data_IF_411480564615
#
_entry.id   IF_411480564615
#
_cell.length_a   1.000
_cell.length_b   1.000
_cell.length_c   1.000
_cell.angle_alpha   90.00
_cell.angle_beta   90.00
_cell.angle_gamma   90.00
#
_symmetry.space_group_name_H-M   'P 1'
#
loop_
_entity.id
_entity.type
_entity.pdbx_description
1 polymer ?
#
# COMPACT_ATOMS: atom_id res chain seq x y z
N UNK A 1 -46.44 35.66 34.64
CA UNK A 1 -45.60 35.19 35.76
C UNK A 1 -44.36 34.50 34.63
N UNK A 2 -43.40 34.79 35.01
CA UNK A 2 -42.21 35.09 35.85
C UNK A 2 -41.99 33.76 36.61
N UNK A 3 -40.32 33.21 36.72
CA UNK A 3 -39.09 33.82 36.59
C UNK A 3 -38.27 32.92 36.20
N UNK A 4 -37.38 32.84 35.36
CA UNK A 4 -36.02 33.65 35.22
C UNK A 4 -34.72 33.67 36.40
N UNK A 5 -33.27 33.35 35.83
CA UNK A 5 -32.43 33.49 36.12
C UNK A 5 -31.56 32.20 37.26
N UNK A 6 -30.21 31.82 37.17
CA UNK A 6 -29.36 32.53 37.77
C UNK A 6 -27.95 32.74 37.02
N UNK A 7 -27.48 33.86 37.03
CA UNK A 7 -26.31 34.38 36.60
C UNK A 7 -24.93 34.16 36.96
N UNK A 8 -23.87 34.20 35.98
CA UNK A 8 -22.71 34.77 35.79
C UNK A 8 -21.52 34.05 37.64
N UNK A 9 -20.29 33.74 37.78
CA UNK A 9 -19.12 34.02 37.84
C UNK A 9 -18.05 33.59 37.45
N UNK A 10 -17.32 34.10 36.53
CA UNK A 10 -15.65 33.58 36.50
C UNK A 10 -14.91 33.39 37.71
N UNK A 11 -14.19 32.86 37.62
CA UNK A 11 -12.80 32.94 39.03
C UNK A 11 -11.74 31.94 38.10
N UNK A 12 -10.41 32.13 38.57
CA UNK A 12 -9.23 32.10 37.88
C UNK A 12 -8.43 31.50 39.68
N UNK A 13 -7.62 30.69 38.58
CA UNK A 13 -6.56 30.55 39.66
C UNK A 13 -6.21 29.30 40.35
N UNK A 14 -4.60 28.46 39.94
CA UNK A 14 -3.58 27.61 40.67
C UNK A 14 -4.03 26.31 40.25
N UNK A 15 -3.26 25.64 39.87
CA UNK A 15 -1.92 25.65 39.80
C UNK A 15 -1.30 24.13 41.12
N UNK A 16 -1.32 23.36 40.80
CA UNK A 16 -0.85 21.77 41.44
C UNK A 16 0.03 20.86 40.36
N UNK A 17 0.97 20.74 40.52
CA UNK A 17 1.90 19.24 39.92
C UNK A 17 1.40 18.02 40.34
N UNK A 18 1.50 16.95 39.88
CA UNK A 18 2.34 15.49 40.40
C UNK A 18 1.76 14.43 39.41
N UNK A 19 2.89 14.57 38.53
CA UNK A 19 3.78 13.38 38.38
C UNK A 19 3.68 12.02 37.59
N UNK A 20 4.06 12.09 36.42
CA UNK A 20 4.34 10.20 35.83
C UNK A 20 6.06 10.40 35.75
N UNK A 21 6.44 9.45 35.20
CA UNK A 21 7.67 9.29 34.30
C UNK A 21 7.77 8.86 33.17
N UNK A 22 8.88 7.99 32.78
CA UNK A 22 9.60 8.54 32.19
C UNK A 22 10.68 8.69 30.42
N UNK A 23 11.66 8.89 30.25
CA UNK A 23 12.05 8.24 29.09
C UNK A 23 11.54 8.27 27.66
N UNK A 24 12.18 9.10 26.86
CA UNK A 24 13.12 8.36 25.41
C UNK A 24 14.05 9.48 24.78
N UNK A 25 15.00 9.44 25.16
CA UNK A 25 15.53 10.14 23.73
C UNK A 25 15.56 10.06 22.20
N UNK A 26 15.20 10.78 21.81
CA UNK A 26 15.44 10.64 20.02
C UNK A 26 16.28 11.79 19.31
N UNK A 27 17.37 12.35 18.82
CA UNK A 27 17.85 12.72 18.02
C UNK A 27 17.25 13.01 16.72
N UNK A 28 17.30 14.33 16.13
CA UNK A 28 16.74 14.82 14.95
C UNK A 28 17.81 15.88 15.01
N UNK A 29 18.95 16.24 13.71
CA UNK A 29 18.88 15.70 12.57
C UNK A 29 20.04 16.39 11.48
N UNK A 30 20.64 15.89 11.04
CA UNK A 30 21.47 15.40 10.04
C UNK A 30 21.28 16.48 8.86
N UNK A 31 21.72 17.41 8.75
CA UNK A 31 21.34 18.31 7.44
C UNK A 31 22.70 18.14 6.18
N UNK A 32 21.91 17.79 5.09
CA UNK A 32 23.06 18.39 4.02
C UNK A 32 23.64 16.88 3.62
N UNK A 33 24.11 16.59 1.88
CA UNK A 33 23.19 17.22 0.74
C UNK A 33 23.62 16.42 -0.29
N UNK A 34 22.94 15.78 -0.91
CA UNK A 34 23.10 15.56 -2.28
C UNK A 34 24.08 14.59 -2.77
N UNK A 35 23.81 13.43 -3.76
CA UNK A 35 22.55 13.65 -5.01
C UNK A 35 23.44 12.63 -5.97
N UNK A 36 22.79 11.96 -6.08
CA UNK A 36 22.06 12.01 -8.01
C UNK A 36 21.67 10.34 -8.26
N UNK A 37 21.33 9.91 -8.94
CA UNK A 37 20.01 10.19 -9.33
C UNK A 37 19.98 8.63 -9.99
N UNK A 38 18.11 8.30 -10.01
CA UNK A 38 16.75 7.93 -10.55
C UNK A 38 16.86 6.82 -11.27
N UNK A 39 15.85 6.31 -10.83
CA UNK A 39 15.28 5.40 -11.61
C UNK A 39 15.51 4.45 -12.78
N UNK A 40 14.84 2.90 -12.83
CA UNK A 40 13.49 2.65 -12.60
C UNK A 40 13.14 1.06 -12.71
N UNK A 41 12.00 0.94 -11.99
CA UNK A 41 11.67 -0.82 -11.92
C UNK A 41 11.27 -1.22 -13.42
N UNK A 42 11.67 -2.85 -13.52
CA UNK A 42 10.66 -3.64 -13.50
C UNK A 42 10.79 -5.18 -13.16
N UNK A 43 9.90 -5.78 -13.05
CA UNK A 43 9.33 -7.05 -12.40
C UNK A 43 9.75 -7.64 -13.98
N UNK A 44 10.32 -8.53 -13.73
CA UNK A 44 10.45 -10.35 -14.35
C UNK A 44 11.06 -11.08 -13.27
N UNK A 45 10.99 -12.32 -13.45
CA UNK A 45 10.20 -13.59 -13.79
C UNK A 45 11.79 -14.53 -13.70
N UNK A 46 11.76 -15.21 -13.40
CA UNK A 46 12.50 -16.47 -13.58
C UNK A 46 14.27 -16.98 -13.47
N UNK A 47 14.45 -17.75 -13.15
CA UNK A 47 15.99 -18.35 -13.31
C UNK A 47 16.94 -18.11 -12.49
N UNK A 48 17.16 -18.70 -11.17
CA UNK A 48 19.08 -18.76 -11.13
C UNK A 48 19.90 -18.28 -12.36
N UNK A 49 20.49 -17.36 -11.48
CA UNK A 49 21.70 -16.74 -11.77
C UNK A 49 22.76 -17.71 -11.61
N UNK A 50 23.40 -18.44 -13.04
CA UNK A 50 24.09 -18.93 -13.29
C UNK A 50 25.21 -17.90 -13.52
N UNK A 51 25.81 -18.25 -12.64
CA UNK A 51 27.74 -17.34 -12.31
C UNK A 51 27.97 -17.51 -13.68
N UNK A 52 28.03 -16.45 -14.79
CA UNK A 52 28.49 -17.08 -15.93
C UNK A 52 30.52 -17.53 -15.79
N UNK A 53 30.30 -18.33 -16.59
CA UNK A 53 31.49 -18.93 -16.59
C UNK A 53 32.73 -18.56 -17.34
N UNK A 54 33.42 -17.78 -16.90
CA UNK A 54 34.28 -16.54 -17.94
C UNK A 54 35.13 -17.29 -19.32
N UNK A 55 34.54 -18.67 -19.50
CA UNK A 55 35.19 -19.50 -20.10
C UNK A 55 34.43 -20.20 -21.44
N UNK A 56 34.12 -19.69 -22.52
CA UNK A 56 33.18 -20.23 -23.67
C UNK A 56 33.66 -21.24 -23.54
N UNK A 57 33.00 -22.68 -23.34
CA UNK A 57 33.38 -23.91 -23.68
C UNK A 57 32.49 -24.32 -24.69
N UNK A 58 33.20 -25.03 -25.66
CA UNK A 58 32.40 -25.46 -26.96
C UNK A 58 31.94 -26.66 -27.08
N UNK A 59 32.10 -27.85 -26.01
CA UNK A 59 31.05 -28.94 -25.70
C UNK A 59 31.34 -29.33 -24.58
N UNK A 60 30.40 -30.18 -24.00
CA UNK A 60 30.73 -31.02 -22.86
C UNK A 60 31.25 -32.22 -23.63
N UNK A 61 31.69 -33.21 -22.24
CA UNK A 61 32.10 -34.79 -22.25
C UNK A 61 31.74 -35.18 -20.44
N UNK A 62 30.98 -36.42 -20.67
CA UNK A 62 30.77 -36.63 -19.54
C UNK A 62 32.04 -37.51 -19.17
N UNK A 63 32.30 -37.56 -17.95
CA UNK A 63 33.05 -38.70 -17.15
C UNK A 63 32.50 -39.77 -17.30
N UNK A 64 33.08 -41.12 -18.13
CA UNK A 64 32.29 -42.27 -18.02
C UNK A 64 33.06 -43.18 -17.14
N UNK A 65 33.05 -43.15 -15.84
CA UNK A 65 33.64 -43.97 -14.97
C UNK A 65 32.94 -43.78 -13.72
N UNK A 66 32.21 -44.07 -13.36
CA UNK A 66 30.80 -43.73 -12.09
C UNK A 66 31.91 -44.03 -10.55
N UNK A 67 33.30 -44.58 -10.82
CA UNK A 67 33.84 -44.92 -10.06
C UNK A 67 34.92 -43.70 -8.94
N UNK A 68 34.64 -43.30 -7.78
CA UNK A 68 35.71 -42.07 -7.38
C UNK A 68 37.07 -42.35 -7.73
N UNK A 69 37.35 -41.61 -8.49
CA UNK A 69 39.28 -41.59 -8.81
C UNK A 69 39.78 -41.95 -10.31
N UNK A 70 38.38 -42.83 -10.97
CA UNK A 70 38.81 -42.99 -12.35
C UNK A 70 38.26 -42.03 -13.41
N UNK A 71 39.02 -42.02 -14.39
CA UNK A 71 38.64 -41.23 -15.63
C UNK A 71 38.18 -41.88 -16.62
N UNK A 72 37.83 -41.73 -17.26
CA UNK A 72 37.31 -42.19 -18.84
C UNK A 72 36.31 -41.20 -19.61
N UNK A 73 37.22 -40.43 -20.48
CA UNK A 73 36.86 -39.21 -21.79
C UNK A 73 36.96 -39.98 -22.98
N UNK A 74 35.82 -39.65 -23.66
CA UNK A 74 36.23 -39.80 -24.90
C UNK A 74 36.05 -37.94 -25.35
N UNK A 75 37.58 -37.76 -25.76
CA UNK A 75 37.63 -36.54 -26.32
C UNK A 75 38.39 -36.61 -27.92
N UNK A 76 37.52 -35.54 -29.00
CA UNK A 76 37.85 -35.61 -30.29
C UNK A 76 39.59 -34.58 -30.00
N UNK A 77 40.85 -35.45 -30.55
CA UNK A 77 41.73 -34.93 -29.86
C UNK A 77 41.88 -34.35 -31.65
N UNK A 78 42.31 -32.97 -31.90
CA UNK A 78 42.62 -32.37 -33.54
C UNK A 78 43.69 -33.37 -34.38
N UNK A 79 44.83 -34.10 -34.13
CA UNK A 79 45.69 -35.16 -34.70
C UNK A 79 44.57 -36.24 -35.32
N UNK A 80 43.90 -36.67 -34.49
CA UNK A 80 43.14 -38.02 -35.24
C UNK A 80 41.55 -37.82 -34.68
N UNK A 81 41.55 -38.52 -36.47
CA UNK A 81 39.88 -38.67 -37.12
C UNK A 81 39.36 -39.42 -35.65
N UNK A 82 38.42 -39.33 -35.12
CA UNK A 82 37.93 -39.91 -34.36
C UNK A 82 37.61 -39.12 -32.54
N UNK A 83 36.55 -39.99 -31.75
CA UNK A 83 36.57 -40.05 -30.55
C UNK A 83 37.46 -40.52 -29.69
N UNK A 84 38.77 -39.98 -29.04
CA UNK A 84 39.80 -41.10 -28.59
C UNK A 84 39.63 -41.11 -27.79
N UNK A 85 39.49 -42.37 -26.64
CA UNK A 85 39.30 -42.43 -25.44
C UNK A 85 40.40 -42.67 -24.44
N UNK A 86 40.81 -41.92 -23.32
CA UNK A 86 41.50 -41.83 -22.47
C UNK A 86 40.88 -42.60 -21.17
N UNK A 87 41.78 -43.43 -20.39
CA UNK A 87 41.49 -43.58 -19.67
C UNK A 87 42.61 -43.71 -18.82
N UNK A 88 42.27 -43.04 -17.30
CA UNK A 88 43.43 -43.18 -16.32
C UNK A 88 42.83 -44.27 -14.76
N UNK A 89 43.21 -45.02 -14.99
CA UNK A 89 42.36 -46.01 -13.60
C UNK A 89 42.80 -46.18 -12.68
N UNK A 90 43.86 -45.00 -12.12
CA UNK A 90 44.52 -45.11 -10.84
C UNK A 90 43.96 -43.74 -9.62
N UNK A 91 43.52 -44.18 -8.78
CA UNK A 91 43.13 -43.23 -7.83
C UNK A 91 44.25 -42.04 -7.19
N UNK A 92 45.36 -42.84 -7.56
CA UNK A 92 46.72 -42.13 -6.94
C UNK A 92 48.06 -41.52 -7.63
N UNK A 93 46.70 -41.11 -9.02
CA UNK A 93 47.89 -40.09 -10.39
C UNK A 93 47.27 -39.36 -10.20
N UNK A 94 48.53 -38.06 -11.19
CA UNK A 94 47.86 -36.58 -10.40
C UNK A 94 47.68 -36.13 -11.78
N UNK A 95 47.09 -35.41 -11.80
CA UNK A 95 46.68 -34.51 -12.99
C UNK A 95 47.89 -34.51 -14.05
N UNK A 96 48.86 -34.17 -13.37
CA UNK A 96 50.48 -34.19 -14.64
C UNK A 96 50.21 -35.77 -15.49
N UNK A 97 49.83 -36.90 -14.31
CA UNK A 97 49.87 -38.02 -15.31
C UNK A 97 48.68 -38.18 -15.97
N UNK A 98 48.16 -37.32 -15.95
CA UNK A 98 46.77 -37.54 -17.25
C UNK A 98 47.43 -36.04 -18.66
N UNK A 99 47.75 -35.35 -18.06
CA UNK A 99 48.37 -34.06 -19.31
C UNK A 99 49.47 -34.86 -20.08
N UNK A 100 50.55 -35.70 -19.02
CA UNK A 100 51.40 -36.66 -19.74
C UNK A 100 50.43 -37.71 -20.79
N UNK A 101 49.81 -38.47 -20.53
CA UNK A 101 48.81 -39.37 -20.90
C UNK A 101 48.48 -39.02 -22.66
N UNK A 102 47.70 -37.22 -22.23
CA UNK A 102 47.38 -36.61 -23.30
C UNK A 102 48.23 -36.08 -24.32
N UNK A 103 48.99 -35.70 -23.82
CA UNK A 103 50.54 -35.28 -25.03
C UNK A 103 51.13 -36.14 -25.79
N UNK A 104 51.13 -37.89 -24.88
CA UNK A 104 51.38 -38.88 -25.27
C UNK A 104 50.39 -39.36 -26.88
N UNK A 105 49.39 -39.25 -26.63
CA UNK A 105 48.41 -39.65 -27.15
C UNK A 105 48.16 -38.83 -28.38
N UNK A 106 48.58 -37.30 -28.43
CA UNK A 106 48.36 -36.35 -29.52
C UNK A 106 49.74 -35.40 -29.54
N UNK A 107 50.76 -35.93 -30.27
CA UNK A 107 51.52 -35.03 -30.49
C UNK A 107 51.74 -33.65 -30.77
N UNK A 108 50.16 -33.74 -31.80
CA UNK A 108 49.80 -32.30 -32.01
C UNK A 108 49.54 -30.76 -31.32
N UNK A 109 49.10 -31.21 -30.17
CA UNK A 109 48.53 -30.86 -28.77
C UNK A 109 49.93 -29.61 -28.23
N UNK A 110 49.61 -28.48 -28.88
CA UNK A 110 50.53 -27.26 -27.94
C UNK A 110 50.77 -26.87 -26.70
N UNK A 111 49.43 -26.85 -26.21
CA UNK A 111 48.81 -26.12 -24.96
C UNK A 111 48.05 -26.94 -24.54
N UNK A 112 48.48 -27.87 -22.80
CA UNK A 112 47.03 -29.13 -22.81
C UNK A 112 47.55 -28.27 -21.24
N UNK A 113 46.15 -27.85 -20.38
CA UNK A 113 46.24 -27.10 -19.29
C UNK A 113 44.70 -27.47 -18.77
N UNK A 114 44.48 -27.57 -17.55
CA UNK A 114 43.44 -28.21 -16.80
C UNK A 114 42.73 -26.68 -16.06
N UNK A 115 41.58 -26.86 -16.40
CA UNK A 115 41.34 -25.42 -15.08
C UNK A 115 39.77 -25.68 -14.60
N UNK A 116 39.60 -24.86 -13.04
CA UNK A 116 38.69 -24.65 -13.02
C UNK A 116 37.25 -24.27 -13.29
N UNK A 117 36.15 -23.88 -13.40
CA UNK A 117 35.18 -23.42 -14.14
C UNK A 117 35.07 -22.31 -13.91
N UNK A 118 35.94 -21.81 -12.85
CA UNK A 118 35.75 -20.36 -12.91
C UNK A 118 37.67 -19.77 -13.13
N UNK A 119 38.13 -20.71 -13.95
CA UNK A 119 39.04 -20.01 -15.28
C UNK A 119 40.72 -20.46 -14.52
N UNK A 120 40.56 -20.62 -13.03
CA UNK A 120 41.64 -21.00 -12.63
C UNK A 120 42.90 -22.22 -12.61
N UNK A 121 43.89 -22.06 -13.11
CA UNK A 121 44.65 -23.37 -13.47
C UNK A 121 44.88 -24.38 -12.11
N UNK A 122 44.53 -25.24 -12.53
CA UNK A 122 44.48 -26.52 -11.33
C UNK A 122 45.86 -27.00 -11.78
N UNK A 123 46.53 -26.73 -10.05
CA UNK A 123 47.97 -27.55 -10.03
C UNK A 123 48.19 -29.11 -10.33
N UNK A 124 49.87 -29.42 -11.09
CA UNK A 124 49.84 -30.46 -11.55
C UNK A 124 49.55 -31.97 -10.51
N UNK A 125 50.26 -31.15 -9.09
CA UNK A 125 50.22 -33.03 -8.10
C UNK A 125 49.09 -32.64 -7.51
N UNK A 126 47.42 -32.28 -8.45
CA UNK A 126 46.35 -32.80 -7.63
C UNK A 126 45.59 -34.00 -7.83
N UNK A 127 45.43 -34.76 -7.12
CA UNK A 127 45.39 -36.09 -7.03
C UNK A 127 43.81 -36.41 -8.22
N UNK A 128 43.38 -37.28 -8.64
CA UNK A 128 42.20 -37.95 -9.60
C UNK A 128 41.45 -37.82 -9.12
N UNK A 129 41.24 -38.28 -7.76
CA UNK A 129 40.41 -38.36 -7.04
C UNK A 129 39.30 -37.19 -6.54
N UNK A 130 40.18 -36.06 -6.48
CA UNK A 130 40.21 -34.51 -5.99
C UNK A 130 39.29 -34.43 -6.86
N UNK A 131 39.72 -34.46 -8.44
CA UNK A 131 39.74 -33.83 -9.67
C UNK A 131 38.12 -34.80 -9.88
N UNK A 132 37.68 -35.64 -9.91
CA UNK A 132 36.68 -36.52 -10.03
C UNK A 132 35.16 -36.02 -9.23
N UNK A 133 35.48 -35.28 -8.10
CA UNK A 133 34.50 -34.66 -6.96
C UNK A 133 33.49 -33.28 -7.91
N UNK A 134 34.69 -32.48 -9.02
CA UNK A 134 34.11 -31.44 -8.79
C UNK A 134 33.98 -31.21 -10.73
N UNK A 135 33.28 -30.52 -11.13
CA UNK A 135 32.94 -30.05 -12.76
C UNK A 135 34.41 -29.16 -12.70
N UNK A 136 35.20 -29.81 -14.39
CA UNK A 136 36.23 -28.88 -14.31
C UNK A 136 36.63 -28.81 -16.07
N UNK A 137 37.17 -27.98 -16.46
CA UNK A 137 37.40 -27.41 -17.98
C UNK A 137 38.60 -27.92 -18.55
N UNK A 138 39.07 -28.81 -19.56
CA UNK A 138 39.97 -28.71 -20.31
C UNK A 138 40.47 -28.07 -21.42
N UNK A 139 41.45 -27.61 -21.49
CA UNK A 139 41.41 -26.88 -22.39
C UNK A 139 42.98 -27.46 -23.77
N UNK A 140 42.60 -27.62 -24.39
CA UNK A 140 43.20 -28.14 -25.59
C UNK A 140 43.57 -27.25 -26.96
N UNK A 141 44.32 -26.39 -26.78
CA UNK A 141 45.26 -25.66 -27.90
C UNK A 141 44.18 -24.39 -27.24
N UNK A 142 42.74 -24.27 -28.47
CA UNK A 142 42.11 -22.85 -28.52
C UNK A 142 40.76 -23.46 -28.17
N UNK A 143 40.84 -24.76 -27.68
CA UNK A 143 39.27 -25.66 -27.55
C UNK A 143 38.97 -25.73 -26.19
N UNK A 144 37.77 -25.32 -25.72
CA UNK A 144 37.65 -25.48 -24.05
C UNK A 144 36.67 -26.52 -24.16
N UNK A 145 36.49 -27.80 -22.89
CA UNK A 145 35.72 -28.62 -23.05
C UNK A 145 35.40 -28.29 -21.62
N UNK A 146 34.03 -28.70 -21.76
CA UNK A 146 33.28 -28.77 -20.12
C UNK A 146 33.45 -30.35 -19.89
N UNK A 147 34.04 -30.89 -18.57
CA UNK A 147 34.06 -32.39 -17.72
C UNK A 147 33.11 -32.53 -16.64
N UNK A 148 31.98 -32.93 -17.22
CA UNK A 148 30.66 -33.19 -16.06
C UNK A 148 30.92 -34.58 -15.00
N UNK A 149 31.50 -34.60 -13.91
CA UNK A 149 31.66 -35.77 -13.06
C UNK A 149 29.87 -35.53 -12.13
N UNK A 150 29.52 -37.22 -12.43
CA UNK A 150 28.25 -37.44 -12.07
C UNK A 150 27.96 -37.17 -10.71
N UNK A 151 29.14 -37.38 -10.10
CA UNK A 151 29.44 -37.26 -8.13
C UNK A 151 29.15 -35.59 -7.99
N UNK A 152 29.43 -34.86 -8.90
CA UNK A 152 29.03 -33.54 -8.40
C UNK A 152 28.20 -32.78 -8.07
N UNK A 153 27.04 -33.64 -8.28
CA UNK A 153 25.48 -33.02 -7.67
C UNK A 153 24.96 -32.93 -6.53
N UNK A 154 25.68 -33.50 -5.82
CA UNK A 154 25.60 -33.53 -4.29
C UNK A 154 26.47 -32.82 -3.31
N UNK A 155 26.15 -32.06 -2.94
CA UNK A 155 26.62 -30.58 -2.04
C UNK A 155 26.64 -31.10 -0.59
N UNK A 156 27.44 -31.33 0.47
CA UNK A 156 27.66 -32.12 1.85
C UNK A 156 26.57 -31.15 2.47
N UNK A 157 26.46 -30.09 1.98
CA UNK A 157 25.50 -29.49 2.86
C UNK A 157 23.84 -29.96 3.10
N UNK A 158 23.65 -30.44 1.83
CA UNK A 158 22.38 -30.47 1.81
C UNK A 158 21.64 -32.01 2.43
N UNK A 159 22.79 -32.78 2.54
CA UNK A 159 22.78 -33.88 3.56
C UNK A 159 22.53 -33.63 4.84
N UNK A 160 22.97 -32.95 5.40
CA UNK A 160 23.12 -32.37 6.70
C UNK A 160 21.68 -31.64 6.78
N UNK A 161 21.58 -30.52 6.09
CA UNK A 161 19.99 -29.89 5.78
C UNK A 161 19.06 -30.74 6.00
N UNK A 162 19.09 -32.05 4.89
CA UNK A 162 17.97 -33.12 5.34
C UNK A 162 17.79 -34.06 6.03
N UNK A 163 18.63 -34.58 6.84
CA UNK A 163 18.65 -35.05 8.40
C UNK A 163 17.88 -34.17 9.06
N UNK A 164 18.17 -32.67 8.74
CA UNK A 164 18.22 -31.79 9.83
C UNK A 164 16.40 -31.47 9.90
N UNK A 165 15.97 -31.66 8.57
CA UNK A 165 14.46 -31.03 8.48
C UNK A 165 13.81 -32.85 8.74
N UNK A 166 14.13 -33.93 9.03
CA UNK A 166 13.75 -35.45 8.97
C UNK A 166 13.52 -35.28 10.36
N UNK A 167 14.37 -35.02 11.58
CA UNK A 167 14.68 -34.77 12.59
C UNK A 167 12.92 -33.96 13.39
N UNK A 168 13.04 -32.36 12.36
CA UNK A 168 11.78 -31.19 12.51
C UNK A 168 10.70 -32.23 12.66
N UNK A 169 10.97 -32.90 11.35
CA UNK A 169 9.28 -33.48 10.71
C UNK A 169 9.20 -34.84 11.65
N UNK A 170 9.56 -35.27 12.17
CA UNK A 170 9.27 -36.80 13.54
C UNK A 170 8.71 -35.88 14.57
N UNK A 171 9.79 -34.68 15.34
CA UNK A 171 9.16 -34.04 16.36
C UNK A 171 7.91 -33.43 16.25
N UNK A 172 7.68 -33.52 15.04
CA UNK A 172 6.61 -32.27 14.86
C UNK A 172 5.07 -33.33 14.64
N UNK A 173 5.61 -34.72 14.25
CA UNK A 173 4.89 -36.10 14.20
C UNK A 173 4.57 -36.39 15.35
N UNK A 174 5.50 -36.45 16.09
CA UNK A 174 4.96 -37.02 17.93
C UNK A 174 4.22 -35.99 18.45
N UNK A 175 4.37 -34.61 18.45
CA UNK A 175 3.45 -33.91 19.51
C UNK A 175 1.87 -33.99 18.81
N UNK A 176 1.30 -34.45 20.48
CA UNK A 176 -0.10 -34.16 20.46
C UNK A 176 -0.60 -33.02 20.20
N UNK A 177 -0.09 -31.97 20.27
CA UNK A 177 -0.59 -30.83 20.36
C UNK A 177 -1.47 -30.25 19.06
N UNK A 178 -2.96 -29.52 19.65
CA UNK A 178 -3.28 -29.28 18.15
C UNK A 178 -2.86 -28.34 17.02
N UNK A 179 -2.30 -26.80 18.39
CA UNK A 179 -1.66 -25.65 18.20
C UNK A 179 -0.36 -25.92 18.42
N UNK A 180 0.99 -25.25 17.47
CA UNK A 180 2.11 -25.11 17.97
C UNK A 180 2.39 -23.47 17.84
N UNK A 181 2.69 -22.31 19.30
CA UNK A 181 3.28 -21.09 18.53
C UNK A 181 4.30 -20.95 17.37
N UNK A 182 4.29 -19.95 16.68
CA UNK A 182 5.24 -19.94 16.14
C UNK A 182 7.17 -19.60 16.55
N UNK A 183 6.66 -19.24 17.94
CA UNK A 183 8.13 -18.54 18.35
C UNK A 183 9.29 -20.02 19.17
N UNK A 184 7.93 -21.09 19.01
CA UNK A 184 8.04 -22.51 19.56
C UNK A 184 9.04 -23.02 18.19
N UNK A 185 8.11 -22.95 17.47
CA UNK A 185 8.43 -23.77 16.16
C UNK A 185 10.02 -23.46 15.73
N UNK A 186 10.38 -21.85 15.48
CA UNK A 186 11.66 -21.34 15.56
C UNK A 186 12.66 -22.04 16.44
N UNK A 187 12.10 -22.43 17.87
CA UNK A 187 13.62 -22.80 18.53
C UNK A 187 13.81 -23.99 18.53
N UNK A 188 12.61 -25.03 17.64
CA UNK A 188 12.53 -26.57 17.38
C UNK A 188 13.49 -26.33 15.86
N UNK A 189 13.47 -25.30 15.08
CA UNK A 189 14.26 -25.43 13.94
C UNK A 189 15.63 -25.10 14.40
N UNK A 190 15.72 -24.17 15.56
CA UNK A 190 17.33 -23.54 15.90
C UNK A 190 18.35 -24.40 16.63
N UNK A 191 17.11 -25.70 16.84
CA UNK A 191 17.84 -26.98 17.88
C UNK A 191 18.52 -28.16 17.29
N UNK A 192 17.92 -27.98 15.72
CA UNK A 192 18.21 -28.75 14.52
C UNK A 192 18.76 -28.20 13.82
N UNK A 193 19.71 -26.71 13.90
CA UNK A 193 20.89 -26.07 13.07
C UNK A 193 19.71 -25.51 12.08
N UNK A 194 18.77 -25.47 12.07
CA UNK A 194 18.80 -24.40 10.75
C UNK A 194 18.19 -22.99 11.16
N UNK A 195 18.52 -21.79 10.27
CA UNK A 195 18.22 -20.55 10.59
C UNK A 195 16.93 -19.95 9.92
N UNK A 196 16.39 -19.28 10.33
CA UNK A 196 14.98 -18.61 10.20
C UNK A 196 14.29 -18.50 9.00
N UNK A 197 15.29 -18.25 7.62
CA UNK A 197 14.83 -18.47 6.42
C UNK A 197 14.61 -19.81 5.65
N UNK A 198 15.61 -20.72 6.58
CA UNK A 198 15.51 -22.35 6.09
C UNK A 198 14.23 -23.06 6.93
N UNK A 199 14.03 -22.34 8.04
CA UNK A 199 12.76 -23.20 9.19
C UNK A 199 11.27 -22.43 7.80
N UNK A 200 11.54 -21.19 7.66
CA UNK A 200 10.45 -20.80 6.67
C UNK A 200 10.38 -21.56 5.44
N UNK A 201 11.26 -22.26 4.95
CA UNK A 201 11.12 -23.38 3.50
C UNK A 201 10.51 -24.10 4.05
N UNK A 202 10.92 -25.00 5.15
CA UNK A 202 10.51 -26.45 5.97
C UNK A 202 8.85 -25.80 6.17
N UNK A 203 8.42 -24.82 6.53
CA UNK A 203 7.05 -24.41 6.99
C UNK A 203 6.13 -24.68 5.53
N UNK A 204 6.88 -23.80 4.65
CA UNK A 204 5.94 -24.30 3.24
C UNK A 204 6.00 -25.72 3.24
N UNK A 205 7.43 -26.52 2.88
CA UNK A 205 7.41 -27.83 2.73
C UNK A 205 6.21 -28.61 3.26
N UNK A 206 6.04 -28.31 4.75
CA UNK A 206 5.23 -29.23 5.69
C UNK A 206 3.57 -28.91 5.18
N UNK A 207 3.14 -27.61 5.00
CA UNK A 207 2.00 -26.80 4.83
C UNK A 207 1.69 -27.64 3.02
N UNK A 208 2.68 -27.63 2.45
CA UNK A 208 2.65 -28.43 0.88
C UNK A 208 2.05 -30.17 1.13
N UNK A 209 2.34 -30.31 2.46
CA UNK A 209 2.34 -31.98 2.49
C UNK A 209 1.27 -32.08 3.39
N UNK A 210 0.63 -31.02 3.76
CA UNK A 210 -0.60 -30.86 4.69
C UNK A 210 -0.93 -31.44 6.05
N UNK A 211 0.50 -31.70 6.77
CA UNK A 211 0.43 -31.71 7.89
C UNK A 211 0.40 -30.91 9.24
N UNK A 212 0.62 -29.59 8.28
CA UNK A 212 0.68 -27.99 9.35
C UNK A 212 -0.07 -26.86 8.33
N UNK A 213 -0.54 -26.01 8.52
CA UNK A 213 -1.37 -24.94 8.82
C UNK A 213 -1.09 -23.64 9.34
N UNK A 214 -0.21 -22.97 8.21
CA UNK A 214 -0.07 -21.74 9.25
C UNK A 214 -0.31 -20.91 7.54
N UNK A 215 -0.93 -19.46 8.51
CA UNK A 215 -1.89 -18.32 8.50
C UNK A 215 -0.82 -17.13 8.15
N UNK A 216 0.50 -17.21 7.37
CA UNK A 216 1.01 -16.18 7.67
C UNK A 216 0.25 -14.38 6.97
N UNK A 217 -0.53 -14.75 5.91
CA UNK A 217 -1.14 -13.22 5.24
C UNK A 217 -2.53 -13.32 6.49
N UNK A 218 -2.51 -14.18 7.48
CA UNK A 218 -4.05 -13.29 8.14
C UNK A 218 -3.85 -12.24 9.10
N UNK A 219 -4.78 -11.43 9.63
CA UNK A 219 -4.81 -9.73 10.10
C UNK A 219 -4.76 -10.33 11.66
N UNK A 220 -5.37 -11.47 11.87
CA UNK A 220 -5.46 -11.59 13.16
C UNK A 220 -4.60 -12.38 13.76
N UNK A 221 -3.70 -12.09 14.72
CA UNK A 221 -2.25 -11.63 15.63
C UNK A 221 -2.25 -13.50 16.18
N UNK A 222 -3.78 -13.72 16.45
CA UNK A 222 -3.87 -14.98 17.03
C UNK A 222 -3.36 -16.05 15.58
N UNK A 223 -3.49 -16.54 14.36
CA UNK A 223 -3.59 -17.06 13.50
C UNK A 223 -2.56 -17.10 12.83
N UNK A 224 -1.61 -15.85 13.71
CA UNK A 224 -0.43 -15.47 12.68
C UNK A 224 1.07 -15.62 13.79
N UNK A 225 0.61 -16.20 15.09
CA UNK A 225 1.15 -16.35 15.74
C UNK A 225 1.05 -17.88 16.21
N UNK A 226 0.68 -18.46 15.65
CA UNK A 226 0.01 -20.06 15.84
C UNK A 226 0.48 -21.27 14.04
N UNK A 227 0.93 -21.91 14.45
CA UNK A 227 0.95 -23.19 13.72
C UNK A 227 0.20 -24.15 14.00
N UNK A 228 -0.91 -24.45 13.16
CA UNK A 228 -2.10 -25.96 13.44
C UNK A 228 -1.44 -27.08 12.63
N UNK A 229 -0.66 -28.10 13.88
CA UNK A 229 0.06 -29.16 13.37
C UNK A 229 -1.17 -30.42 13.02
N UNK A 230 -2.35 -30.25 13.19
CA UNK A 230 -3.55 -31.26 12.48
C UNK A 230 -4.27 -30.37 11.49
N UNK A 231 -4.85 -29.96 10.34
CA UNK A 231 -5.88 -29.17 10.18
C UNK A 231 -7.15 -30.06 10.15
N UNK A 232 -7.27 -31.61 10.18
CA UNK A 232 -8.18 -32.07 10.18
C UNK A 232 -8.57 -32.38 11.59
N UNK A 233 -8.18 -32.08 12.70
CA UNK A 233 -8.11 -32.62 13.62
C UNK A 233 -9.66 -31.42 14.38
N UNK A 234 -10.74 -31.99 15.33
CA UNK A 234 -12.01 -31.83 15.10
C UNK A 234 -11.56 -30.26 16.31
N UNK A 235 -10.72 -30.18 16.86
CA UNK A 235 -10.20 -29.00 18.09
C UNK A 235 -9.37 -28.34 17.38
N UNK A 236 -8.40 -28.37 16.49
CA UNK A 236 -8.12 -27.01 15.32
C UNK A 236 -8.90 -26.66 14.34
N UNK A 237 -9.71 -27.46 14.08
CA UNK A 237 -11.35 -26.90 13.50
C UNK A 237 -11.72 -25.93 14.13
N UNK A 238 -12.12 -26.18 15.22
CA UNK A 238 -13.12 -25.73 15.91
C UNK A 238 -12.42 -24.11 16.20
N UNK A 239 -11.04 -24.18 16.82
CA UNK A 239 -10.36 -23.54 16.90
C UNK A 239 -10.17 -22.16 16.07
N UNK A 240 -9.93 -22.96 14.45
CA UNK A 240 -9.52 -22.27 13.24
C UNK A 240 -11.05 -20.90 13.05
N UNK A 241 -12.46 -21.94 13.19
CA UNK A 241 -13.69 -21.17 13.40
C UNK A 241 -13.85 -20.37 13.97
N UNK A 242 -13.49 -20.60 15.53
CA UNK A 242 -13.20 -19.50 16.81
C UNK A 242 -12.91 -17.97 16.34
N UNK A 243 -11.87 -18.29 15.61
CA UNK A 243 -11.04 -17.27 15.56
C UNK A 243 -11.16 -16.31 14.24
N UNK A 244 -11.91 -16.91 12.91
CA UNK A 244 -12.47 -16.71 11.60
C UNK A 244 -13.62 -16.10 12.57
N UNK A 245 -14.47 -16.32 12.98
CA UNK A 245 -15.76 -15.70 13.57
C UNK A 245 -15.64 -14.62 14.56
N UNK A 246 -14.44 -14.13 15.38
CA UNK A 246 -14.31 -13.32 15.64
C UNK A 246 -13.52 -12.03 14.89
N UNK A 247 -13.13 -12.42 13.95
CA UNK A 247 -12.70 -11.45 12.50
C UNK A 247 -14.09 -10.86 12.00
N UNK A 248 -14.64 -11.71 11.73
CA UNK A 248 -15.69 -11.35 11.15
C UNK A 248 -16.71 -11.03 12.15
N UNK A 249 -16.97 -10.57 13.51
CA UNK A 249 -17.50 -10.08 14.64
C UNK A 249 -17.25 -8.86 14.48
N UNK A 250 -15.71 -8.58 14.49
CA UNK A 250 -15.42 -7.11 14.62
C UNK A 250 -15.83 -6.47 13.22
N UNK A 251 -15.16 -7.13 12.07
CA UNK A 251 -16.15 -6.29 11.24
C UNK A 251 -17.33 -6.13 10.62
N UNK A 252 -18.53 -6.77 11.65
CA UNK A 252 -19.62 -6.36 12.10
C UNK A 252 -19.98 -5.54 12.91
N UNK A 253 -19.10 -5.34 14.23
CA UNK A 253 -19.14 -4.41 14.71
C UNK A 253 -18.82 -3.06 14.14
N UNK A 254 -17.53 -3.08 13.59
CA UNK A 254 -17.56 -1.80 12.98
C UNK A 254 -18.07 -1.28 11.65
N UNK A 255 -19.20 -2.20 10.90
CA UNK A 255 -19.91 -1.87 9.97
C UNK A 255 -21.53 -1.04 11.17
N UNK A 256 -21.75 -1.68 12.08
CA UNK A 256 -22.42 -0.89 13.00
C UNK A 256 -22.44 0.25 13.74
N UNK A 257 -20.77 0.57 13.88
CA UNK A 257 -20.98 1.81 14.58
C UNK A 257 -20.50 2.77 13.40
N UNK A 258 -20.26 2.69 12.42
CA UNK A 258 -20.62 3.37 10.91
C UNK A 258 -21.88 3.90 10.79
N UNK A 259 -22.82 2.63 10.87
CA UNK A 259 -24.18 3.09 10.19
C UNK A 259 -24.67 3.97 11.60
N UNK A 260 -24.39 3.76 12.92
CA UNK A 260 -24.82 4.83 14.02
C UNK A 260 -24.53 5.81 13.79
N UNK A 261 -23.02 5.95 13.05
CA UNK A 261 -22.33 7.72 13.14
C UNK A 261 -23.25 7.92 11.68
N UNK A 262 -23.38 7.89 10.39
CA UNK A 262 -24.31 7.60 9.52
C UNK A 262 -25.58 8.26 10.03
N UNK A 263 -26.37 7.70 10.51
CA UNK A 263 -27.30 7.97 11.30
C UNK A 263 -27.38 9.55 11.74
N UNK A 264 -26.52 9.16 12.83
CA UNK A 264 -26.43 10.69 14.23
C UNK A 264 -25.81 11.85 12.88
N UNK A 265 -24.90 11.87 11.51
CA UNK A 265 -24.61 12.70 10.98
C UNK A 265 -25.84 13.36 9.99
N UNK A 266 -26.46 12.54 9.44
CA UNK A 266 -27.82 12.52 8.51
C UNK A 266 -28.74 13.43 9.70
N UNK A 267 -29.15 12.77 10.85
CA UNK A 267 -30.02 13.78 11.49
C UNK A 267 -29.29 15.09 11.94
N UNK A 268 -28.26 15.09 11.91
CA UNK A 268 -27.41 16.59 11.93
C UNK A 268 -27.53 17.70 10.59
N UNK A 269 -27.75 17.07 9.31
CA UNK A 269 -27.91 17.48 8.19
C UNK A 269 -29.23 17.97 8.35
N UNK A 270 -29.57 16.96 8.39
CA UNK A 270 -31.55 17.05 8.75
C UNK A 270 -32.05 18.66 8.97
N UNK A 271 -31.21 18.66 10.57
CA UNK A 271 -31.86 19.59 11.19
C UNK A 271 -30.99 21.17 10.90
N UNK A 272 -29.66 21.17 10.03
CA UNK A 272 -28.97 22.04 9.77
C UNK A 272 -29.54 23.00 8.05
N UNK A 273 -30.06 21.79 7.53
CA UNK A 273 -30.72 22.21 6.34
C UNK A 273 -32.15 22.79 6.45
N UNK A 274 -32.78 22.22 7.97
CA UNK A 274 -33.78 23.18 8.10
C UNK A 274 -33.90 24.39 8.68
N UNK A 275 -32.94 24.65 9.33
CA UNK A 275 -32.24 26.16 9.98
C UNK A 275 -32.01 26.41 8.80
N UNK A 276 -31.50 25.94 7.82
CA UNK A 276 -30.74 27.09 6.68
C UNK A 276 -32.32 27.28 5.62
N UNK A 277 -33.07 26.84 5.48
CA UNK A 277 -34.17 26.72 4.93
C UNK A 277 -35.12 27.85 5.50
N UNK A 278 -34.94 27.89 6.79
CA UNK A 278 -35.78 28.92 7.79
C UNK A 278 -35.59 30.31 7.85
N UNK A 279 -34.01 30.17 7.59
CA UNK A 279 -33.80 31.37 7.65
C UNK A 279 -33.32 32.12 6.38
N UNK A 280 -33.26 31.35 5.26
CA UNK A 280 -33.45 31.84 4.00
C UNK A 280 -34.64 32.73 3.35
N UNK A 281 -35.80 31.88 4.03
CA UNK A 281 -37.49 32.47 4.07
C UNK A 281 -37.57 33.82 5.22
N UNK A 282 -37.42 33.54 6.14
CA UNK A 282 -36.66 34.79 6.72
C UNK A 282 -36.25 35.77 6.74
N UNK A 283 -34.92 35.70 5.92
CA UNK A 283 -34.34 36.42 5.16
C UNK A 283 -35.32 37.45 3.77
N UNK A 284 -36.22 36.22 3.23
CA UNK A 284 -37.40 37.19 2.09
C UNK A 284 -38.13 37.98 2.61
N UNK A 285 -38.21 38.13 3.77
CA UNK A 285 -39.70 38.97 4.19
C UNK A 285 -39.43 40.66 4.04
N UNK A 286 -38.43 41.00 4.52
CA UNK A 286 -37.85 42.38 5.01
C UNK A 286 -38.08 42.91 3.08
N UNK A 287 -36.99 42.02 2.27
CA UNK A 287 -37.03 42.83 0.95
C UNK A 287 -38.51 42.14 0.17
N UNK A 288 -39.30 41.42 0.67
CA UNK A 288 -40.58 41.66 0.06
C UNK A 288 -41.99 42.99 0.60
N UNK A 289 -41.46 43.15 2.06
CA UNK A 289 -42.47 44.12 2.62
C UNK A 289 -41.81 45.26 1.99
N UNK A 290 -40.13 45.66 1.88
CA UNK A 290 -40.03 46.98 1.19
C UNK A 290 -40.34 47.05 0.16
N UNK A 291 -40.63 45.82 -1.22
CA UNK A 291 -41.13 46.02 -1.84
C UNK A 291 -42.48 46.22 -2.23
N UNK A 292 -43.19 46.41 -1.19
CA UNK A 292 -44.86 46.84 -1.07
C UNK A 292 -44.55 47.90 -0.74
N UNK A 293 -43.72 48.33 0.26
CA UNK A 293 -43.33 49.70 1.20
C UNK A 293 -43.32 50.51 -0.13
N UNK A 294 -42.53 50.66 -1.14
CA UNK A 294 -41.92 50.93 -2.12
C UNK A 294 -43.03 51.30 -3.37
N UNK A 295 -43.62 50.29 -3.43
CA UNK A 295 -45.02 50.56 -4.61
C UNK A 295 -45.77 51.29 -3.94
N UNK A 296 -46.14 51.45 -2.48
CA UNK A 296 -47.66 52.42 -1.56
C UNK A 296 -46.96 53.66 -1.70
N UNK A 297 -45.69 54.00 -1.68
CA UNK A 297 -45.28 55.20 -1.46
C UNK A 297 -45.28 55.68 -2.96
N UNK A 298 -44.66 55.07 -3.82
CA UNK A 298 -44.89 55.62 -5.59
C UNK A 298 -46.40 55.81 -5.34
N UNK A 299 -47.61 55.16 -5.18
CA UNK A 299 -48.38 55.47 -5.31
C UNK A 299 -48.81 56.24 -4.80
N UNK A 300 -49.02 56.79 -3.72
CA UNK A 300 -49.18 58.16 -2.91
C UNK A 300 -48.45 58.98 -3.57
N UNK A 301 -47.21 59.03 -3.77
CA UNK A 301 -46.32 60.14 -4.63
C UNK A 301 -46.64 60.41 -5.61
N UNK A 302 -47.34 59.37 -6.63
CA UNK A 302 -48.25 60.13 -7.85
C UNK A 302 -49.17 60.44 -7.52
N UNK A 303 -50.55 60.15 -6.58
CA UNK A 303 -51.64 60.50 -6.27
C UNK A 303 -51.66 62.06 -5.98
N UNK A 304 -50.80 62.40 -4.94
CA UNK A 304 -50.41 63.56 -4.20
C UNK A 304 -50.17 64.45 -5.78
N UNK A 305 -48.89 64.03 -6.61
CA UNK A 305 -49.05 65.09 -7.36
C UNK A 305 -49.89 65.20 -8.73
N UNK A 306 -51.17 63.83 -8.84
CA UNK A 306 -52.21 64.08 -9.41
C UNK A 306 -53.31 65.30 -8.74
N UNK A 307 -53.34 64.99 -7.32
CA UNK A 307 -53.98 66.03 -6.55
C UNK A 307 -53.50 67.63 -7.08
N UNK A 308 -52.33 67.87 -6.72
CA UNK A 308 -51.48 69.28 -7.01
C UNK A 308 -52.11 69.82 -8.47
N UNK A 309 -51.89 68.95 -9.31
CA UNK A 309 -51.50 69.34 -10.79
C UNK A 309 -53.07 69.89 -10.78
N UNK A 310 -54.61 68.99 -10.43
CA UNK A 310 -55.72 69.20 -10.59
C UNK A 310 -56.56 70.14 -10.04
N UNK A 311 -56.17 69.93 -8.81
CA UNK A 311 -56.89 70.78 -7.50
C UNK A 311 -56.35 72.24 -7.00
N UNK A 312 -55.15 72.10 -6.69
CA UNK A 312 -54.62 73.11 -6.13
C UNK A 312 -53.77 74.18 -7.19
N UNK A 313 -53.10 73.41 -7.91
CA UNK A 313 -52.15 74.41 -8.93
C UNK A 313 -52.31 74.51 -9.84
N UNK A 314 -51.95 75.03 -10.88
CA UNK A 314 -52.09 75.31 -12.46
C UNK A 314 -50.88 74.22 -13.13
N UNK A 315 -50.89 73.91 -14.18
CA UNK A 315 -49.76 73.17 -14.96
C UNK A 315 -48.78 73.94 -15.16
N UNK A 316 -48.75 75.37 -15.85
CA UNK A 316 -47.59 75.82 -15.99
C UNK A 316 -46.54 75.85 -14.51
N UNK A 317 -47.22 75.73 -13.35
CA UNK A 317 -46.62 76.06 -11.69
C UNK A 317 -46.02 74.49 -11.46
N UNK A 318 -46.51 73.70 -11.90
CA UNK A 318 -46.58 72.36 -11.76
C UNK A 318 -44.98 71.07 -12.83
N UNK A 319 -44.99 71.96 -14.28
CA UNK A 319 -44.36 71.55 -15.25
C UNK A 319 -43.06 71.36 -15.07
N UNK A 320 -42.17 72.60 -14.52
CA UNK A 320 -40.70 72.59 -14.39
C UNK A 320 -40.44 71.61 -13.32
N UNK A 321 -41.55 71.83 -12.17
CA UNK A 321 -41.32 70.67 -10.79
C UNK A 321 -40.66 69.00 -11.56
N UNK A 322 -42.31 68.66 -12.24
CA UNK A 322 -42.08 67.36 -12.45
C UNK A 322 -40.95 66.67 -13.39
N UNK A 323 -40.61 67.83 -14.41
CA UNK A 323 -38.96 67.92 -14.74
C UNK A 323 -37.81 67.22 -14.01
N UNK A 324 -37.93 68.40 -12.88
CA UNK A 324 -36.66 68.41 -11.92
C UNK A 324 -36.92 66.63 -10.99
N UNK A 325 -38.38 66.55 -10.83
CA UNK A 325 -38.31 64.76 -10.35
C UNK A 325 -37.74 64.10 -11.27
N UNK A 326 -37.95 64.34 -12.59
CA UNK A 326 -38.04 62.80 -13.51
C UNK A 326 -35.97 62.77 -13.91
N UNK A 327 -35.72 64.25 -13.74
CA UNK A 327 -34.31 64.16 -13.92
C UNK A 327 -33.48 63.88 -12.55
N UNK A 328 -34.07 64.04 -11.56
CA UNK A 328 -33.32 63.33 -9.92
C UNK A 328 -33.45 62.16 -9.66
N UNK A 329 -34.40 61.76 -10.55
CA UNK A 329 -35.00 59.95 -10.56
C UNK A 329 -33.68 59.21 -11.86
N UNK A 330 -33.45 60.09 -12.65
CA UNK A 330 -32.63 59.46 -13.63
C UNK A 330 -30.97 59.74 -13.06
N UNK A 331 -30.60 60.87 -12.70
CA UNK A 331 -29.50 60.85 -11.89
C UNK A 331 -29.07 59.98 -10.59
N UNK A 332 -30.34 59.56 -9.72
CA UNK A 332 -30.15 58.70 -8.30
C UNK A 332 -29.72 57.22 -8.84
N UNK A 333 -30.23 56.70 -10.23
CA UNK A 333 -29.87 56.24 -10.77
C UNK A 333 -28.15 55.87 -11.13
N UNK A 334 -28.17 56.81 -11.88
CA UNK A 334 -26.41 57.03 -11.92
C UNK A 334 -25.75 57.12 -10.90
N UNK A 335 -26.08 57.54 -10.21
CA UNK A 335 -25.67 57.34 -8.55
C UNK A 335 -25.48 56.34 -8.36
N UNK A 336 -26.31 55.56 -7.93
CA UNK A 336 -26.21 54.30 -7.11
C UNK A 336 -25.45 52.85 -8.41
N UNK A 337 -25.39 53.52 -9.56
CA UNK A 337 -24.58 52.34 -10.48
C UNK A 337 -23.28 52.89 -9.98
N UNK A 338 -22.73 54.32 -10.03
CA UNK A 338 -20.94 54.56 -9.42
C UNK A 338 -21.24 53.98 -8.31
N UNK A 339 -21.75 54.23 -7.23
CA UNK A 339 -21.60 53.64 -6.16
C UNK A 339 -21.69 51.65 -5.47
N UNK A 340 -22.35 51.21 -6.37
CA UNK A 340 -22.47 49.79 -6.29
C UNK A 340 -22.05 49.16 -7.28
N UNK A 341 -21.69 49.91 -8.44
CA UNK A 341 -20.91 48.86 -9.57
C UNK A 341 -22.33 48.33 -10.61
N UNK A 342 -23.11 48.45 -10.63
CA UNK A 342 -24.25 47.57 -10.67
C UNK A 342 -25.70 48.28 -10.55
N UNK A 343 -26.26 47.86 -11.62
CA UNK A 343 -27.32 48.73 -12.52
C UNK A 343 -28.63 48.35 -11.08
N UNK A 344 -29.37 49.47 -11.31
CA UNK A 344 -30.19 50.10 -10.52
C UNK A 344 -31.69 49.34 -10.26
N UNK A 345 -31.43 47.53 -10.89
CA UNK A 345 -32.34 47.13 -11.38
C UNK A 345 -33.15 46.51 -10.15
N UNK A 346 -34.33 46.53 -10.22
CA UNK A 346 -34.97 46.06 -9.03
C UNK A 346 -34.49 44.67 -8.41
N UNK A 347 -34.21 43.69 -9.32
CA UNK A 347 -33.33 42.11 -8.86
C UNK A 347 -31.85 42.70 -8.43
N UNK A 348 -31.04 43.32 -8.92
CA UNK A 348 -29.83 43.63 -8.05
C UNK A 348 -29.88 44.14 -6.40
N UNK A 349 -30.99 44.85 -6.62
CA UNK A 349 -31.15 45.80 -5.13
C UNK A 349 -31.52 45.23 -4.14
N UNK A 350 -32.76 44.43 -4.59
CA UNK A 350 -33.48 42.95 -3.46
C UNK A 350 -32.79 41.88 -3.85
N UNK A 351 -31.81 41.60 -3.75
CA UNK A 351 -30.18 40.17 -4.11
C UNK A 351 -29.46 41.30 -3.15
N UNK A 352 -29.06 42.29 -3.35
CA UNK A 352 -28.08 42.86 -2.36
C UNK A 352 -28.74 43.08 -1.27
N UNK A 353 -30.21 43.98 -1.11
CA UNK A 353 -30.72 43.08 0.50
C UNK A 353 -31.01 41.76 1.33
N UNK A 354 -31.24 41.01 0.04
CA UNK A 354 -31.67 39.69 0.55
C UNK A 354 -29.80 39.36 1.10
N UNK A 355 -28.95 39.19 0.80
CA UNK A 355 -27.74 38.47 0.74
C UNK A 355 -27.17 39.31 1.98
N UNK A 356 -27.31 40.57 2.36
CA UNK A 356 -26.92 41.54 3.44
C UNK A 356 -27.76 41.37 4.50
N UNK A 357 -29.57 40.42 4.46
CA UNK A 357 -30.11 40.38 5.99
C UNK A 357 -29.93 39.03 5.84
N UNK A 358 -29.72 38.01 4.89
CA UNK A 358 -28.90 36.39 4.78
C UNK A 358 -27.34 36.09 5.86
N UNK A 359 -26.69 37.13 5.96
CA UNK A 359 -25.34 37.43 6.29
C UNK A 359 -25.65 37.58 7.80
N UNK A 360 -26.38 38.35 8.15
CA UNK A 360 -26.47 38.80 9.22
C UNK A 360 -27.05 37.99 10.43
N UNK A 361 -28.79 37.10 9.18
CA UNK A 361 -28.97 36.33 10.05
C UNK A 361 -27.72 34.88 10.66
N UNK A 362 -27.22 34.29 9.57
CA UNK A 362 -26.58 33.34 9.85
C UNK A 362 -25.68 33.90 11.21
N UNK A 363 -24.92 35.15 10.84
CA UNK A 363 -23.87 35.70 12.04
C UNK A 363 -24.79 36.03 13.59
N UNK A 364 -26.16 35.98 13.53
CA UNK A 364 -27.22 35.86 14.67
C UNK A 364 -26.98 34.58 15.25
N UNK A 365 -27.62 33.74 14.09
CA UNK A 365 -27.32 32.29 14.42
C UNK A 365 -26.45 31.31 14.93
N UNK A 366 -25.45 31.74 14.29
CA UNK A 366 -23.95 31.90 14.68
C UNK A 366 -23.43 30.36 13.64
N UNK A 367 -24.77 30.30 12.43
CA UNK A 367 -24.89 29.28 11.33
C UNK A 367 -23.22 29.68 9.93
N UNK A 368 -22.66 28.28 10.34
CA UNK A 368 -21.19 28.37 9.17
C UNK A 368 -22.22 28.01 7.69
N UNK A 369 -22.41 28.38 6.69
CA UNK A 369 -23.03 27.34 5.68
C UNK A 369 -22.13 26.99 5.06
N UNK A 370 -20.61 26.71 5.30
CA UNK A 370 -19.60 26.00 4.67
C UNK A 370 -19.83 24.53 5.71
N UNK A 371 -20.32 24.47 7.06
CA UNK A 371 -20.79 23.37 7.31
C UNK A 371 -21.70 21.98 6.33
N UNK A 372 -22.58 22.43 5.72
CA UNK A 372 -23.25 21.50 5.04
C UNK A 372 -22.72 21.08 3.97
N UNK A 373 -21.94 21.86 3.60
CA UNK A 373 -21.02 20.75 2.15
C UNK A 373 -20.64 19.44 3.02
N UNK A 374 -19.58 20.07 4.07
CA UNK A 374 -18.59 19.40 4.60
C UNK A 374 -19.31 17.81 5.09
N UNK A 375 -20.47 18.28 5.67
CA UNK A 375 -20.62 17.23 6.73
C UNK A 375 -21.63 16.18 4.88
N UNK A 376 -21.88 16.27 4.39
CA UNK A 376 -22.30 15.78 2.97
C UNK A 376 -21.26 14.73 2.51
N UNK A 377 -20.03 15.56 2.30
CA UNK A 377 -18.39 14.91 1.87
C UNK A 377 -18.77 13.85 3.06
N UNK A 378 -18.63 14.19 4.29
CA UNK A 378 -18.47 12.77 5.45
C UNK A 378 -19.27 12.28 5.65
N UNK A 379 -20.90 12.64 5.40
CA UNK A 379 -21.95 10.89 5.35
C UNK A 379 -20.85 10.47 3.75
N UNK A 380 -20.98 10.86 3.08
CA UNK A 380 -20.50 10.01 1.39
C UNK A 380 -19.31 9.12 1.48
N UNK A 381 -18.48 9.90 2.55
CA UNK A 381 -17.34 8.82 3.01
C UNK A 381 -17.74 7.77 4.01
N UNK A 382 -18.46 7.86 4.56
CA UNK A 382 -18.72 6.65 5.48
C UNK A 382 -19.73 5.76 4.90
N UNK A 383 -20.59 6.36 3.95
CA UNK A 383 -21.48 5.28 3.06
C UNK A 383 -20.65 4.40 2.36
N UNK A 384 -19.54 5.17 1.68
CA UNK A 384 -18.62 4.32 1.16
C UNK A 384 -17.78 3.06 1.77
N UNK A 385 -17.55 3.55 3.28
CA UNK A 385 -16.92 2.81 4.65
C UNK A 385 -17.78 1.72 4.49
N UNK A 386 -18.74 1.79 4.74
CA UNK A 386 -20.04 0.79 5.11
C UNK A 386 -20.33 -0.30 4.24
N UNK A 387 -20.37 0.64 2.75
CA UNK A 387 -20.40 -0.34 1.74
C UNK A 387 -18.94 -1.25 1.22
N UNK A 388 -18.00 -0.58 1.84
CA UNK A 388 -17.17 -1.35 2.05
C UNK A 388 -16.89 -2.76 3.01
N UNK A 389 -17.27 -2.51 4.01
CA UNK A 389 -17.48 -3.55 5.27
C UNK A 389 -18.06 -4.46 4.89
N UNK A 390 -18.91 -3.92 4.21
CA UNK A 390 -20.32 -4.63 3.80
C UNK A 390 -19.61 -5.97 2.72
N UNK A 391 -19.10 -5.35 2.01
CA UNK A 391 -18.78 -7.00 0.77
C UNK A 391 -17.18 -7.36 1.68
N UNK A 392 -16.88 -7.17 2.56
CA UNK A 392 -15.76 -8.11 3.38
C UNK A 392 -16.70 -8.91 4.25
N UNK A 393 -17.66 -9.07 4.54
CA UNK A 393 -18.66 -9.61 4.81
C UNK A 393 -19.25 -10.61 4.16
N UNK A 394 -19.32 -10.09 2.97
CA UNK A 394 -20.15 -11.28 2.06
C UNK A 394 -19.03 -11.68 1.48
N UNK A 395 -17.60 -11.78 1.68
CA UNK A 395 -16.31 -12.38 0.53
C UNK A 395 -16.19 -11.96 -0.42
N UNK A 396 -16.87 -11.16 -0.89
CA UNK A 396 -16.16 -10.60 -2.36
C UNK A 396 -15.33 -9.76 -2.44
N UNK A 397 -14.10 -9.75 -2.95
CA UNK A 397 -12.93 -9.28 -3.10
C UNK A 397 -14.21 -7.51 -3.90
N UNK A 398 -13.54 -6.64 -2.98
CA UNK A 398 -13.81 -5.44 -4.15
C UNK A 398 -13.58 -5.20 -5.27
N UNK A 399 -14.51 -5.17 -6.13
CA UNK A 399 -14.37 -4.75 -7.41
C UNK A 399 -13.70 -3.60 -7.57
N UNK A 400 -12.53 -3.27 -7.78
CA UNK A 400 -11.46 -2.17 -8.22
C UNK A 400 -12.37 -0.57 -9.05
N UNK A 401 -13.24 -1.08 -9.32
CA UNK A 401 -14.35 -0.04 -10.03
C UNK A 401 -15.15 0.71 -9.08
N UNK A 402 -14.83 0.63 -7.74
CA UNK A 402 -15.15 1.85 -6.86
C UNK A 402 -14.27 2.46 -6.25
N UNK A 403 -13.20 3.05 -6.58
CA UNK A 403 -12.25 4.47 -6.25
C UNK A 403 -12.33 4.80 -6.90
#
# INVERSE_FOLDING_TARGET
MALFVPHLRRRALQASCFSSSPLLSTACLSTLRGGSGATTASRFGGSSTEVASVLSTQFSVRNGSAVQGRLQLQLPLPGLLGLTQIQVNDETQTVEKLLETLKKTDSTLKSVDITTTNGTKLARTVQLSELTVMEFVLRLNHVNILIQNDNAKEDPREIGENAAFASVKAQIETDSRPVLPLDEYYRICLNAGAEEPVANKWLRELQRRNLVAHFDRSTSAELKNAIILRPHGTESLARLHSALDSELSTVKQDRKVHEARLEELQSELKKLVAIDAETRKAAQTLPNVQKWVALTGLTSFYGSLMYLVWDVYSWDIMEPITYFIGFTAVLGNSFYHTITKKDATYTNIWQKKYLARLTKLQEERKFNPAKIPALQASIAQIERDVTMLAHWEEGKKPSATAL
#
